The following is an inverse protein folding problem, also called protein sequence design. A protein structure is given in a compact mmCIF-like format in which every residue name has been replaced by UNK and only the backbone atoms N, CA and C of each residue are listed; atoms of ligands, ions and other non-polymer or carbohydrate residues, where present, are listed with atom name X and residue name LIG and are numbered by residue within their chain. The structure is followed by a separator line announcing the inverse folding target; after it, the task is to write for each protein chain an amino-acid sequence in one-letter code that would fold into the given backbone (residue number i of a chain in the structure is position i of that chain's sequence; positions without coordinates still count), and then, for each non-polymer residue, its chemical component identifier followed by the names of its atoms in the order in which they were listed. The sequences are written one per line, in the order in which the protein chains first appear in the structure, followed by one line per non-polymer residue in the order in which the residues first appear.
data_IF_886795861892
#
_entry.id   IF_886795861892
#
_cell.length_a   1.000
_cell.length_b   1.000
_cell.length_c   1.000
_cell.angle_alpha   90.00
_cell.angle_beta   90.00
_cell.angle_gamma   90.00
#
_symmetry.space_group_name_H-M   'P 1'
#
loop_
_entity.id
_entity.type
_entity.pdbx_description
1 polymer ?
#
# COMPACT_ATOMS: atom_id res chain seq x y z
N UNK A 1 -18.56 -60.33 26.43
CA UNK A 1 -17.49 -59.84 27.15
C UNK A 1 -15.94 -59.55 26.79
N UNK A 2 -15.71 -58.43 26.31
CA UNK A 2 -14.18 -57.82 26.41
C UNK A 2 -13.85 -56.53 25.78
N UNK A 3 -14.30 -55.29 26.78
CA UNK A 3 -13.78 -54.06 26.65
C UNK A 3 -12.04 -53.87 25.67
N UNK A 4 -12.20 -53.20 24.77
CA UNK A 4 -10.94 -52.48 24.66
C UNK A 4 -11.39 -50.71 24.45
N UNK A 5 -11.07 -50.08 25.29
CA UNK A 5 -10.71 -48.29 24.93
C UNK A 5 -8.96 -48.59 24.62
N UNK A 6 -8.24 -47.93 24.28
CA UNK A 6 -7.42 -46.60 24.90
C UNK A 6 -7.86 -45.42 24.25
N UNK A 7 -7.96 -44.35 25.02
CA UNK A 7 -7.18 -43.13 25.77
C UNK A 7 -7.02 -42.37 24.02
N UNK A 8 -7.41 -41.15 24.32
CA UNK A 8 -6.73 -39.69 24.00
C UNK A 8 -5.53 -39.07 24.21
N UNK A 9 -4.63 -39.13 23.54
CA UNK A 9 -3.88 -38.66 23.10
C UNK A 9 -3.41 -36.97 21.91
N UNK A 10 -3.86 -36.28 22.00
CA UNK A 10 -2.97 -35.12 22.45
C UNK A 10 -1.69 -34.53 21.39
N UNK A 11 -2.67 -33.48 20.62
CA UNK A 11 -1.90 -32.31 20.37
C UNK A 11 -0.45 -32.77 19.69
N UNK A 12 -0.05 -32.67 19.18
CA UNK A 12 0.87 -31.84 18.18
C UNK A 12 0.98 -31.92 16.44
N UNK A 13 0.47 -30.47 16.17
CA UNK A 13 1.47 -29.51 15.73
C UNK A 13 2.39 -29.52 14.49
N UNK A 14 1.68 -29.23 13.25
CA UNK A 14 1.94 -28.98 12.55
C UNK A 14 1.34 -27.61 11.96
N UNK A 15 1.57 -26.34 12.25
CA UNK A 15 2.22 -25.05 11.34
C UNK A 15 2.82 -25.21 10.65
N UNK A 16 2.24 -25.65 9.39
CA UNK A 16 3.10 -25.25 8.17
C UNK A 16 2.51 -24.12 7.28
N UNK A 17 3.07 -23.24 7.73
CA UNK A 17 3.06 -21.67 6.53
C UNK A 17 2.40 -21.94 5.52
N UNK A 18 1.64 -20.81 6.16
CA UNK A 18 1.06 -20.11 4.95
C UNK A 18 2.11 -19.56 4.10
N UNK A 19 2.14 -19.91 2.58
CA UNK A 19 2.44 -19.69 1.79
C UNK A 19 1.35 -18.42 1.10
N UNK A 20 1.57 -16.92 1.84
CA UNK A 20 0.94 -16.53 1.23
C UNK A 20 0.63 -16.56 -0.27
N UNK A 21 -0.77 -16.87 -0.77
CA UNK A 21 -0.69 -16.78 -2.03
C UNK A 21 -1.15 -15.83 -2.24
N UNK A 22 0.15 -14.78 -3.14
CA UNK A 22 -0.12 -13.74 -3.62
C UNK A 22 -1.21 -13.59 -4.12
N UNK A 23 -2.46 -12.53 -2.86
CA UNK A 23 -3.91 -12.47 -3.35
C UNK A 23 -4.13 -11.66 -4.91
N UNK A 24 -4.50 -12.29 -5.76
CA UNK A 24 -5.17 -11.12 -6.95
C UNK A 24 -5.14 -9.66 -6.36
N UNK A 25 -5.25 -8.39 -7.18
CA UNK A 25 -5.58 -7.32 -6.72
C UNK A 25 -7.63 -7.22 -6.57
N UNK A 26 -8.11 -6.75 -5.45
CA UNK A 26 -8.94 -6.60 -5.82
C UNK A 26 -9.78 -5.23 -6.15
N UNK A 27 -11.31 -4.79 -6.52
CA UNK A 27 -11.40 -3.50 -6.30
C UNK A 27 -12.00 -2.93 -5.13
N UNK A 28 -11.19 -2.32 -4.70
CA UNK A 28 -11.58 -1.15 -3.34
C UNK A 28 -12.27 -0.23 -3.59
N UNK A 29 -13.27 0.72 -2.48
CA UNK A 29 -13.74 2.24 -2.52
C UNK A 29 -13.74 2.36 -1.24
N UNK A 30 -13.73 3.85 -1.04
CA UNK A 30 -14.30 4.55 -0.09
C UNK A 30 -15.12 5.79 -0.32
N UNK A 31 -16.23 6.10 0.71
CA UNK A 31 -16.98 6.67 0.48
C UNK A 31 -17.01 8.13 1.05
N UNK A 32 -15.88 8.17 2.24
CA UNK A 32 -15.52 9.21 3.04
C UNK A 32 -14.05 10.01 2.32
N UNK A 33 -13.41 9.02 1.23
CA UNK A 33 -12.45 9.44 0.66
C UNK A 33 -12.62 9.89 -0.60
N UNK A 34 -13.92 9.45 -1.26
CA UNK A 34 -14.27 9.77 -2.58
C UNK A 34 -13.49 9.05 -3.65
N UNK A 35 -13.10 7.91 -3.37
CA UNK A 35 -11.91 7.12 -4.50
C UNK A 35 -12.46 5.99 -4.34
N UNK A 36 -11.50 5.15 -5.71
CA UNK A 36 -11.41 4.11 -5.78
C UNK A 36 -10.04 3.47 -6.35
N UNK A 37 -9.59 2.52 -5.91
CA UNK A 37 -8.62 1.59 -6.11
C UNK A 37 -8.68 0.43 -6.30
N UNK A 38 -7.28 -0.67 -6.82
CA UNK A 38 -7.33 -1.74 -6.40
C UNK A 38 -6.32 -2.22 -5.43
N UNK A 39 -6.21 -2.89 -4.26
CA UNK A 39 -5.56 -3.48 -3.44
C UNK A 39 -5.17 -4.66 -3.36
N UNK A 40 -4.12 -5.02 -2.49
CA UNK A 40 -4.28 -6.31 -2.80
C UNK A 40 -5.49 -7.17 -1.80
N UNK A 41 -5.78 -8.75 -2.36
CA UNK A 41 -6.71 -9.30 -1.67
C UNK A 41 -6.04 -10.09 0.16
N UNK A 42 -7.09 -9.82 0.57
CA UNK A 42 -6.59 -10.26 2.12
C UNK A 42 -5.44 -9.67 2.68
N UNK A 43 -5.05 -8.39 2.44
CA UNK A 43 -4.88 -7.77 3.33
C UNK A 43 -4.86 -7.04 4.42
N UNK A 44 -4.89 -7.01 5.88
CA UNK A 44 -5.78 -6.24 6.79
C UNK A 44 -5.52 -4.70 6.45
N UNK A 45 -6.65 -4.03 6.75
CA UNK A 45 -7.10 -2.92 6.77
C UNK A 45 -7.19 -2.46 7.78
N UNK A 46 -6.42 -0.98 8.05
CA UNK A 46 -6.47 0.45 8.93
C UNK A 46 -6.67 1.55 8.69
N UNK A 47 -7.49 2.27 9.66
CA UNK A 47 -7.60 4.00 9.37
C UNK A 47 -6.24 4.53 9.48
N UNK A 48 -5.82 5.40 9.02
CA UNK A 48 -4.79 6.10 9.16
C UNK A 48 -4.56 7.55 10.11
N UNK A 49 -4.19 7.76 11.43
CA UNK A 49 -3.83 8.91 11.97
C UNK A 49 -4.06 10.25 10.78
N UNK A 50 -5.04 11.59 10.48
CA UNK A 50 -5.24 12.55 9.66
C UNK A 50 -6.01 11.69 8.94
N UNK A 51 -6.45 10.54 8.77
CA UNK A 51 -7.25 10.28 7.57
C UNK A 51 -6.78 9.15 6.39
N UNK A 52 -7.42 8.69 5.48
CA UNK A 52 -7.24 7.58 4.73
C UNK A 52 -7.17 6.09 5.24
N UNK A 53 -6.73 4.95 4.13
CA UNK A 53 -6.84 3.70 4.62
C UNK A 53 -5.31 3.61 4.33
N UNK A 54 -4.70 2.28 5.30
CA UNK A 54 -3.46 1.20 5.21
C UNK A 54 -3.96 -0.26 5.07
N UNK A 55 -3.64 -0.52 3.87
CA UNK A 55 -3.23 -2.11 3.60
C UNK A 55 -1.96 -2.87 4.32
N UNK A 56 -2.15 -3.61 4.65
CA UNK A 56 -0.82 -3.99 5.31
C UNK A 56 -0.74 -5.79 5.12
N UNK A 57 0.54 -6.03 4.52
CA UNK A 57 0.30 -7.51 4.23
C UNK A 57 0.37 -8.41 4.93
N UNK A 58 -0.29 -9.51 5.57
CA UNK A 58 -0.79 -10.33 6.33
C UNK A 58 0.50 -10.86 7.05
N UNK A 59 0.81 -11.55 8.26
CA UNK A 59 1.55 -12.12 9.11
C UNK A 59 3.05 -11.86 9.24
N UNK A 60 3.20 -10.39 8.52
CA UNK A 60 4.18 -10.19 9.05
C UNK A 60 4.07 -9.08 10.10
N UNK A 61 5.43 -8.55 10.40
CA UNK A 61 6.06 -7.56 11.67
C UNK A 61 5.13 -6.26 10.70
N UNK A 62 4.15 -5.44 11.30
CA UNK A 62 3.57 -4.46 10.23
C UNK A 62 4.43 -3.15 10.33
N UNK A 63 5.54 -3.41 10.81
CA UNK A 63 6.90 -2.36 11.25
C UNK A 63 7.83 -2.84 9.50
N UNK A 64 7.60 -3.91 9.05
CA UNK A 64 8.41 -4.90 8.05
C UNK A 64 7.40 -4.78 6.95
N UNK A 65 5.97 -4.94 6.97
CA UNK A 65 4.89 -5.59 5.79
C UNK A 65 5.03 -4.73 4.63
N UNK A 66 4.97 -5.20 3.77
CA UNK A 66 4.41 -4.69 2.60
C UNK A 66 3.11 -3.50 2.72
N UNK A 67 3.06 -2.62 2.16
CA UNK A 67 1.78 -1.47 2.42
C UNK A 67 1.46 -1.07 1.21
N UNK A 68 0.22 -0.77 1.07
CA UNK A 68 -0.99 0.41 -0.11
C UNK A 68 -1.37 1.45 0.83
N UNK A 69 -0.80 2.60 1.33
CA UNK A 69 -1.91 3.35 1.80
C UNK A 69 -2.40 4.56 1.23
N UNK A 70 -3.49 5.35 0.66
CA UNK A 70 -4.49 5.79 -0.01
C UNK A 70 -5.30 6.47 0.88
N UNK A 71 -4.63 8.14 0.35
CA UNK A 71 -5.63 9.42 0.88
C UNK A 71 -6.36 10.02 0.10
N UNK A 72 -7.32 10.64 0.60
CA UNK A 72 -7.64 12.10 -0.33
C UNK A 72 -8.33 12.85 0.34
N UNK A 73 -8.06 14.16 -0.12
CA UNK A 73 -8.79 15.74 0.20
C UNK A 73 -9.09 16.09 -0.67
N UNK A 74 -10.47 16.93 -0.73
CA UNK A 74 -10.93 18.03 -1.13
C UNK A 74 -9.85 19.07 -1.98
N UNK A 75 -9.48 19.21 -2.96
CA UNK A 75 -8.25 19.63 -3.64
C UNK A 75 -9.09 21.26 -3.92
N UNK A 76 -8.44 22.25 -3.16
CA UNK A 76 -8.79 23.75 -3.56
C UNK A 76 -7.74 24.72 -4.28
N UNK A 77 -7.16 23.54 -5.75
CA UNK A 77 -6.14 24.55 -6.04
C UNK A 77 -4.47 24.58 -5.97
N UNK A 78 -4.34 23.08 -5.23
CA UNK A 78 -3.24 23.00 -4.64
C UNK A 78 -1.90 23.28 -5.49
N UNK A 79 -0.89 24.13 -5.25
CA UNK A 79 0.40 23.54 -5.62
C UNK A 79 1.02 22.44 -5.88
N UNK A 80 0.91 21.61 -6.89
CA UNK A 80 1.48 20.26 -6.83
C UNK A 80 2.85 20.36 -7.28
N UNK A 81 3.51 21.50 -7.71
CA UNK A 81 4.96 21.65 -7.79
C UNK A 81 5.66 21.76 -6.82
N UNK A 82 4.87 22.77 -5.54
CA UNK A 82 5.31 22.92 -4.18
C UNK A 82 5.42 21.22 -3.17
N UNK A 83 4.46 20.49 -3.87
CA UNK A 83 4.26 19.43 -2.81
C UNK A 83 5.07 18.04 -2.81
N UNK A 84 5.58 18.40 -4.94
CA UNK A 84 6.02 17.46 -5.13
C UNK A 84 7.67 17.86 -4.70
N UNK A 85 8.03 19.04 -4.92
CA UNK A 85 9.61 19.54 -4.34
C UNK A 85 9.52 19.00 -2.70
N UNK A 86 8.62 19.32 -1.91
CA UNK A 86 8.56 19.19 -0.05
C UNK A 86 9.05 17.54 -0.14
N UNK A 87 8.29 16.67 -0.65
CA UNK A 87 8.26 15.61 -1.14
C UNK A 87 9.84 14.86 -1.24
N UNK A 88 9.83 15.69 -2.72
CA UNK A 88 11.04 14.92 -3.00
C UNK A 88 12.61 15.36 -1.54
N UNK A 89 12.52 16.61 -1.49
CA UNK A 89 13.17 17.14 -0.69
C UNK A 89 13.40 16.20 1.23
N UNK A 90 12.16 15.60 1.25
CA UNK A 90 11.82 14.88 2.64
C UNK A 90 12.36 13.77 2.03
N UNK A 91 12.61 12.83 1.28
CA UNK A 91 13.18 11.45 0.64
C UNK A 91 14.49 11.74 0.48
N UNK A 92 14.91 13.06 0.15
CA UNK A 92 16.53 13.29 0.08
C UNK A 92 17.29 13.60 1.28
N UNK A 93 16.65 14.12 2.37
CA UNK A 93 17.17 14.13 4.11
C UNK A 93 16.90 12.90 4.47
N UNK A 94 15.74 11.68 3.90
CA UNK A 94 15.90 10.35 4.75
C UNK A 94 17.21 9.77 4.24
N UNK A 95 18.11 10.26 3.48
CA UNK A 95 18.89 9.62 2.56
C UNK A 95 18.63 8.50 1.48
N UNK A 96 17.77 8.62 0.77
CA UNK A 96 16.77 7.37 -0.26
C UNK A 96 17.49 7.94 -1.31
N UNK A 97 17.85 7.29 -1.98
CA UNK A 97 17.99 6.99 -3.82
C UNK A 97 16.73 7.29 -4.25
N UNK A 98 16.67 8.33 -5.03
CA UNK A 98 15.41 7.95 -6.14
C UNK A 98 16.26 7.23 -7.22
N UNK A 99 15.14 6.28 -7.46
CA UNK A 99 14.73 5.49 -8.84
C UNK A 99 13.88 5.95 -9.82
N UNK A 100 13.07 6.67 -9.44
CA UNK A 100 12.54 7.54 -10.68
C UNK A 100 11.82 8.86 -10.05
N UNK A 101 11.77 9.71 -11.28
CA UNK A 101 10.75 11.11 -10.56
C UNK A 101 10.04 11.69 -11.83
N UNK A 102 8.38 11.26 -11.57
CA UNK A 102 8.04 11.78 -12.75
C UNK A 102 6.61 13.11 -12.43
N UNK A 103 6.90 14.26 -13.22
CA UNK A 103 5.95 15.48 -12.69
C UNK A 103 5.08 15.62 -14.16
N UNK A 104 3.98 15.50 -13.73
CA UNK A 104 2.74 16.22 -14.82
C UNK A 104 1.74 17.42 -14.25
N UNK A 105 1.00 17.99 -14.93
CA UNK A 105 -0.05 19.02 -14.53
C UNK A 105 -0.87 18.58 -13.67
N UNK A 106 -1.32 16.94 -13.46
CA UNK A 106 -2.30 16.28 -12.75
C UNK A 106 -1.70 15.95 -11.38
N UNK A 107 -0.43 15.89 -11.54
CA UNK A 107 0.35 15.17 -10.44
C UNK A 107 1.67 14.61 -10.52
N UNK A 108 1.73 13.66 -9.14
CA UNK A 108 3.86 13.20 -9.74
C UNK A 108 3.65 12.30 -8.92
N UNK A 109 4.63 11.45 -9.73
CA UNK A 109 5.04 10.37 -9.26
C UNK A 109 6.70 10.14 -8.54
N UNK A 110 7.11 9.76 -7.64
CA UNK A 110 8.31 9.81 -6.75
C UNK A 110 8.62 8.11 -6.91
N UNK A 111 9.56 6.97 -7.02
CA UNK A 111 9.66 6.21 -6.14
C UNK A 111 10.81 6.30 -5.81
N UNK A 112 11.30 5.35 -4.63
CA UNK A 112 12.50 5.70 -3.88
C UNK A 112 12.93 4.66 -3.42
N UNK A 113 14.68 3.79 -3.08
CA UNK A 113 14.94 3.12 -2.71
C UNK A 113 15.70 3.64 -1.19
N UNK A 114 15.40 3.23 0.10
CA UNK A 114 16.13 3.07 1.45
C UNK A 114 17.73 2.51 1.54
N UNK A 115 18.52 2.93 2.46
CA UNK A 115 19.59 1.82 2.50
C UNK A 115 19.41 0.73 3.22
N UNK A 116 18.28 0.47 3.15
CA UNK A 116 17.85 -0.85 3.40
C UNK A 116 17.64 -2.05 2.95
N UNK A 117 17.55 -1.38 1.51
CA UNK A 117 17.12 -1.81 -0.13
C UNK A 117 15.23 -1.37 -0.06
N UNK A 118 14.58 -0.94 0.76
CA UNK A 118 13.28 -0.80 0.87
C UNK A 118 12.76 0.06 -0.37
N UNK A 119 11.59 -0.55 -0.99
CA UNK A 119 11.58 0.28 -2.51
C UNK A 119 9.77 0.99 -1.93
N UNK A 120 10.12 2.30 -2.05
CA UNK A 120 8.67 3.08 -1.82
C UNK A 120 8.53 3.87 -3.31
N UNK A 121 7.08 3.61 -3.61
CA UNK A 121 6.32 4.72 -4.47
C UNK A 121 5.75 5.59 -3.79
N UNK A 122 5.82 6.67 -4.40
CA UNK A 122 4.63 7.61 -3.86
C UNK A 122 4.06 8.13 -4.55
N UNK A 123 2.76 8.42 -4.83
CA UNK A 123 1.83 9.14 -6.04
C UNK A 123 0.87 9.69 -5.60
N UNK A 124 1.07 11.11 -6.05
CA UNK A 124 0.10 12.34 -5.63
C UNK A 124 -0.59 12.77 -7.10
N UNK A 125 -2.01 12.72 -7.07
CA UNK A 125 -3.05 12.85 -8.41
C UNK A 125 -4.10 14.05 -7.58
N UNK A 126 -4.04 14.80 -8.67
CA UNK A 126 -5.47 15.73 -8.36
C UNK A 126 -6.63 15.06 -9.72
N UNK A 127 -7.82 14.57 -9.20
CA UNK A 127 -8.64 13.62 -9.29
C UNK A 127 -10.18 14.54 -9.83
N UNK A 128 -10.72 15.03 -10.99
CA UNK A 128 -11.65 15.82 -11.02
C UNK A 128 -12.94 14.92 -11.31
N UNK A 129 -13.43 14.87 -9.79
CA UNK A 129 -14.74 14.29 -9.38
C UNK A 129 -15.98 14.70 -9.42
N UNK A 130 -17.04 14.09 -9.91
CA UNK A 130 -18.16 14.63 -9.87
C UNK A 130 -18.51 15.72 -8.95
N UNK A 131 -18.07 15.39 -7.57
CA UNK A 131 -18.36 15.80 -6.64
C UNK A 131 -17.06 17.41 -5.86
N UNK A 132 -16.25 17.45 -6.96
CA UNK A 132 -15.36 18.51 -7.27
C UNK A 132 -14.39 17.52 -7.33
N UNK A 133 -12.80 18.46 -7.36
CA UNK A 133 -11.38 17.93 -7.35
C UNK A 133 -11.10 17.62 -5.74
N UNK A 134 -10.62 16.48 -6.13
CA UNK A 134 -9.86 15.91 -4.99
C UNK A 134 -8.49 15.73 -5.01
N UNK A 135 -7.78 15.65 -4.28
CA UNK A 135 -6.00 15.20 -4.31
C UNK A 135 -5.79 14.16 -3.43
N UNK A 136 -5.67 13.24 -4.32
CA UNK A 136 -5.50 11.53 -4.14
C UNK A 136 -3.62 11.48 -3.77
N UNK A 137 -3.45 10.64 -2.85
CA UNK A 137 -2.35 10.58 -2.83
C UNK A 137 -2.29 8.85 -2.63
N UNK A 138 -1.27 7.87 -2.67
CA UNK A 138 -0.95 6.79 -2.69
C UNK A 138 0.35 6.51 -2.40
N UNK A 139 0.41 5.56 -1.46
CA UNK A 139 1.99 4.76 -1.15
C UNK A 139 1.99 3.58 -1.20
N UNK A 140 3.07 3.20 -1.76
CA UNK A 140 3.51 1.50 -1.83
C UNK A 140 4.52 2.05 -1.26
N UNK A 141 4.83 0.56 -0.83
CA UNK A 141 6.19 0.23 -0.04
C UNK A 141 6.10 -1.23 0.10
N UNK A 142 7.36 -1.49 -0.44
CA UNK A 142 8.16 -3.19 0.06
C UNK A 142 9.78 -3.87 0.90
N UNK A 143 9.69 -3.86 1.13
CA UNK A 143 11.57 -4.01 1.43
C UNK A 143 11.75 -5.47 0.87
N UNK A 144 13.46 -4.75 0.45
CA UNK A 144 14.29 -5.55 -0.62
C UNK A 144 13.66 -7.24 -0.60
N UNK A 145 13.84 -7.48 0.06
CA UNK A 145 13.96 -9.19 0.49
C UNK A 145 12.37 -9.79 -0.12
N UNK A 146 11.21 -8.73 -0.43
CA UNK A 146 10.05 -9.21 -0.87
C UNK A 146 10.11 -8.75 -2.26
N UNK A 147 10.37 -8.01 -2.79
CA UNK A 147 10.81 -7.32 -4.61
C UNK A 147 10.50 -8.48 -5.24
N UNK A 148 10.68 -9.87 -4.90
CA UNK A 148 10.14 -10.45 -6.35
C UNK A 148 9.08 -10.85 -6.59
N UNK A 149 8.15 -10.52 -5.46
CA UNK A 149 6.93 -11.16 -5.27
C UNK A 149 5.99 -9.82 -4.95
N UNK A 150 6.30 -8.85 -4.56
CA UNK A 150 5.54 -7.41 -4.13
C UNK A 150 5.59 -6.39 -5.25
N UNK A 151 6.73 -6.78 -6.18
CA UNK A 151 6.99 -5.56 -7.28
C UNK A 151 5.89 -5.87 -8.85
N UNK A 152 6.05 -7.14 -8.94
CA UNK A 152 4.98 -7.31 -10.42
C UNK A 152 3.43 -7.37 -9.34
N UNK A 153 2.94 -7.51 -7.85
CA UNK A 153 1.77 -6.99 -7.30
C UNK A 153 0.96 -5.90 -7.00
N UNK A 154 2.34 -5.09 -6.44
CA UNK A 154 2.02 -3.52 -6.31
C UNK A 154 2.13 -2.85 -7.88
N UNK A 155 2.92 -3.21 -9.12
CA UNK A 155 2.80 -2.26 -9.68
C UNK A 155 1.13 -1.86 -10.68
N UNK A 156 1.12 -2.24 -10.46
CA UNK A 156 -0.93 -1.91 -11.06
C UNK A 156 -1.48 -0.68 -10.54
N UNK A 157 -1.32 -1.06 -9.11
CA UNK A 157 -1.98 -0.48 -7.66
C UNK A 157 -2.16 1.16 -8.43
N UNK A 158 -0.97 1.70 -8.49
CA UNK A 158 -0.99 3.30 -8.86
C UNK A 158 -1.88 3.65 -10.00
N UNK A 159 -1.87 2.84 -10.68
CA UNK A 159 -2.62 3.06 -12.32
C UNK A 159 -4.15 2.86 -11.98
N UNK A 160 -4.71 2.17 -11.05
CA UNK A 160 -6.00 2.01 -10.38
C UNK A 160 -6.73 2.76 -9.96
N UNK A 161 -6.03 3.86 -9.38
CA UNK A 161 -6.82 5.50 -8.57
C UNK A 161 -7.67 6.34 -9.24
N UNK A 162 -8.91 6.31 -8.77
CA UNK A 162 -9.59 7.22 -9.26
C UNK A 162 -10.91 7.58 -8.48
N UNK A 163 -11.54 8.41 -9.14
CA UNK A 163 -12.63 8.59 -8.66
C UNK A 163 -13.75 7.67 -8.58
N UNK A 164 -14.26 7.78 -7.23
CA UNK A 164 -15.48 6.65 -6.96
C UNK A 164 -16.82 6.94 -7.33
#
# INVERSE_FOLDING_TARGET
MRRFDPIAALVSGLLLAGAAQAGDLVAWSDADLGISAQVPQGWVSDTMPGGGVLFAAPGIDPHKAPHVALRAHADKGSDLGAAHDQLLRSILLDGDKVLSDEQGEAGFTIRSQDAFGKVTLHKTERLDCASGALLASLQTDYPAEMAAEMEPLLAPVPGSLSCR
#
